data_IF_615420083642
#
_entry.id   IF_615420083642
#
_cell.length_a   1.000
_cell.length_b   1.000
_cell.length_c   1.000
_cell.angle_alpha   90.00
_cell.angle_beta   90.00
_cell.angle_gamma   90.00
#
_symmetry.space_group_name_H-M   'P 1'
#
loop_
_entity.id
_entity.type
_entity.pdbx_description
1 polymer ?
#
# COMPACT_ATOMS: atom_id res chain seq x y z
N UNK A 1 36.39 6.28 -10.22
CA UNK A 1 35.67 5.91 -11.43
C UNK A 1 35.89 7.05 -12.64
N UNK A 2 35.98 6.33 -13.65
CA UNK A 2 35.80 6.78 -14.94
C UNK A 2 35.52 6.51 -16.45
N UNK A 3 34.70 6.57 -16.96
CA UNK A 3 34.18 6.21 -17.96
C UNK A 3 35.33 4.96 -18.65
N UNK A 4 34.84 4.40 -19.05
CA UNK A 4 35.80 3.10 -19.73
C UNK A 4 36.47 2.16 -18.45
N UNK A 5 36.34 2.48 -17.00
CA UNK A 5 36.81 2.10 -15.74
C UNK A 5 36.05 0.45 -15.86
N UNK A 6 37.05 -0.49 -15.96
CA UNK A 6 36.70 -2.21 -15.57
C UNK A 6 36.70 -2.58 -14.40
N UNK A 7 35.57 -2.97 -13.55
CA UNK A 7 35.78 -3.25 -12.19
C UNK A 7 35.60 -4.67 -12.10
N UNK A 8 36.10 -5.77 -11.41
CA UNK A 8 35.39 -7.26 -10.97
C UNK A 8 35.74 -7.51 -9.61
N UNK A 9 34.31 -8.06 -9.08
CA UNK A 9 33.76 -8.29 -7.94
C UNK A 9 33.39 -9.56 -7.28
N UNK A 10 33.83 -10.19 -6.61
CA UNK A 10 32.55 -11.47 -6.18
C UNK A 10 31.94 -11.02 -5.10
N UNK A 11 30.55 -11.16 -5.60
CA UNK A 11 29.52 -11.13 -4.49
C UNK A 11 28.77 -12.33 -4.28
N UNK A 12 27.81 -12.43 -3.35
CA UNK A 12 26.70 -13.17 -3.14
C UNK A 12 25.27 -12.73 -3.57
N UNK A 13 24.52 -13.43 -4.05
CA UNK A 13 23.34 -12.82 -4.43
C UNK A 13 22.55 -12.96 -3.05
N UNK A 14 22.01 -12.01 -2.80
CA UNK A 14 21.28 -11.80 -1.84
C UNK A 14 19.99 -13.07 -1.07
N UNK A 15 19.61 -13.18 -0.42
CA UNK A 15 18.63 -13.86 -0.25
C UNK A 15 17.22 -14.00 0.01
N UNK A 16 17.14 -12.10 -0.51
CA UNK A 16 15.85 -11.54 -0.87
C UNK A 16 15.86 -11.43 -2.33
N UNK A 17 16.76 -12.15 -3.32
CA UNK A 17 16.44 -12.12 -4.69
C UNK A 17 15.24 -12.50 -5.08
N UNK A 18 15.20 -12.14 -6.23
CA UNK A 18 13.29 -12.43 -7.06
C UNK A 18 14.06 -13.67 -7.56
N UNK A 19 14.96 -14.36 -7.81
CA UNK A 19 15.49 -15.59 -8.48
C UNK A 19 15.61 -16.16 -7.00
N UNK A 20 15.12 -17.50 -6.60
CA UNK A 20 15.36 -18.19 -5.36
C UNK A 20 15.99 -19.08 -5.78
N UNK A 21 16.36 -20.07 -6.95
CA UNK A 21 17.38 -20.46 -7.18
C UNK A 21 18.86 -19.64 -7.20
N UNK A 22 19.12 -18.41 -7.88
CA UNK A 22 20.23 -17.84 -7.41
C UNK A 22 20.61 -17.09 -5.99
N UNK A 23 19.77 -17.78 -4.84
CA UNK A 23 19.97 -17.01 -3.50
C UNK A 23 20.97 -18.15 -3.10
N UNK A 24 22.29 -16.77 -2.42
CA UNK A 24 23.35 -17.49 -1.49
C UNK A 24 24.23 -18.16 -2.36
N UNK A 25 24.02 -17.81 -3.96
CA UNK A 25 25.34 -18.24 -4.81
C UNK A 25 25.86 -17.16 -5.03
N UNK A 26 27.46 -17.77 -4.95
CA UNK A 26 28.67 -16.47 -5.42
C UNK A 26 28.72 -16.32 -6.99
N UNK A 27 29.20 -14.92 -7.08
CA UNK A 27 29.16 -15.05 -8.49
C UNK A 27 29.92 -13.46 -8.87
N UNK A 28 30.66 -13.96 -9.79
CA UNK A 28 31.84 -12.79 -10.75
C UNK A 28 30.90 -11.92 -10.83
N UNK A 29 30.83 -10.65 -10.82
CA UNK A 29 30.06 -9.46 -11.51
C UNK A 29 31.56 -8.62 -12.27
N UNK A 30 31.35 -8.51 -13.39
CA UNK A 30 31.85 -7.73 -14.33
C UNK A 30 31.32 -5.82 -13.96
N UNK A 31 31.92 -4.88 -14.06
CA UNK A 31 30.84 -3.78 -14.27
C UNK A 31 32.15 -2.80 -15.36
N UNK A 32 31.38 -2.48 -16.10
CA UNK A 32 31.90 -1.63 -17.13
C UNK A 32 31.27 0.13 -16.66
N UNK A 33 32.12 0.87 -16.23
CA UNK A 33 31.57 2.34 -15.89
C UNK A 33 31.50 2.98 -17.39
N UNK A 34 30.47 3.12 -18.00
CA UNK A 34 29.75 3.78 -19.04
C UNK A 34 29.87 5.18 -19.25
N UNK A 35 29.31 5.89 -18.06
CA UNK A 35 29.70 7.86 -17.94
C UNK A 35 29.60 7.84 -16.00
N UNK A 36 30.00 8.77 -16.13
CA UNK A 36 30.29 9.40 -14.84
C UNK A 36 29.49 10.70 -14.63
N UNK A 37 28.24 10.75 -14.16
CA UNK A 37 27.59 12.06 -14.36
C UNK A 37 27.88 12.21 -12.37
N UNK A 38 27.84 13.98 -12.63
CA UNK A 38 27.88 14.51 -11.32
C UNK A 38 26.40 14.85 -10.92
N UNK A 39 25.62 14.82 -10.18
CA UNK A 39 24.06 15.67 -9.74
C UNK A 39 24.92 17.19 -9.24
N UNK A 40 24.90 18.30 -10.12
CA UNK A 40 24.45 19.64 -9.44
C UNK A 40 23.29 19.73 -9.27
N UNK A 41 23.21 20.89 -8.06
CA UNK A 41 21.95 21.51 -7.57
C UNK A 41 21.68 22.65 -8.77
N UNK A 42 20.54 22.87 -9.32
CA UNK A 42 20.29 24.22 -10.00
C UNK A 42 20.26 25.58 -9.04
N UNK A 43 20.83 26.07 -9.89
CA UNK A 43 20.72 27.85 -9.18
C UNK A 43 18.94 28.22 -9.12
N UNK A 44 19.07 28.35 -7.81
CA UNK A 44 17.32 29.30 -7.51
C UNK A 44 17.47 30.65 -8.44
N UNK A 45 17.01 30.65 -9.74
CA UNK A 45 17.26 31.96 -10.29
C UNK A 45 15.59 31.94 -10.99
N UNK A 46 15.86 32.98 -11.39
CA UNK A 46 14.34 33.41 -12.12
C UNK A 46 13.49 32.46 -13.09
N UNK A 47 14.14 32.35 -13.69
CA UNK A 47 13.82 30.60 -14.77
C UNK A 47 13.61 29.47 -14.00
N UNK A 48 14.27 29.75 -12.85
CA UNK A 48 14.12 28.08 -11.92
C UNK A 48 12.60 28.09 -11.70
N UNK A 49 12.56 29.29 -11.05
CA UNK A 49 11.10 29.52 -10.67
C UNK A 49 10.06 29.36 -11.27
N UNK A 50 10.27 30.34 -12.59
CA UNK A 50 8.85 30.85 -13.68
C UNK A 50 8.74 29.09 -14.11
N UNK A 51 9.79 27.95 -14.16
CA UNK A 51 9.89 26.28 -14.81
C UNK A 51 8.91 25.88 -13.79
N UNK A 52 8.78 26.53 -11.88
CA UNK A 52 8.07 25.33 -11.19
C UNK A 52 6.90 25.97 -10.53
N UNK A 53 6.49 27.08 -11.27
CA UNK A 53 5.40 28.42 -10.96
C UNK A 53 5.32 28.36 -9.99
N UNK A 54 6.15 29.23 -9.02
CA UNK A 54 6.63 29.87 -7.92
C UNK A 54 6.94 31.32 -8.35
N UNK A 55 6.56 32.36 -7.08
CA UNK A 55 6.64 33.91 -7.55
C UNK A 55 8.41 33.83 -7.26
N UNK A 56 9.09 32.85 -5.80
CA UNK A 56 10.33 33.67 -5.50
C UNK A 56 10.83 32.35 -4.79
N UNK A 57 12.06 32.77 -3.69
CA UNK A 57 12.09 31.85 -2.88
C UNK A 57 11.32 31.59 -1.60
N UNK A 58 10.83 32.85 -1.16
CA UNK A 58 9.81 32.72 -0.09
C UNK A 58 8.98 31.85 -0.32
N UNK A 59 8.00 32.07 -1.59
CA UNK A 59 7.02 31.65 -2.11
C UNK A 59 7.17 29.56 -2.14
N UNK A 60 8.33 29.75 -2.79
CA UNK A 60 8.78 28.07 -2.70
C UNK A 60 8.67 27.55 -1.42
N UNK A 61 9.79 28.38 -0.30
CA UNK A 61 9.67 27.75 1.29
C UNK A 61 8.48 27.77 1.76
N UNK A 62 7.30 28.93 1.12
CA UNK A 62 5.85 28.50 2.15
C UNK A 62 4.87 27.37 1.05
N UNK A 63 5.01 27.25 0.33
CA UNK A 63 4.73 25.66 -0.48
C UNK A 63 5.08 24.69 -0.08
N UNK A 64 6.46 24.41 0.00
CA UNK A 64 7.05 23.77 0.82
C UNK A 64 6.46 23.19 2.49
N UNK A 65 6.67 24.20 2.78
CA UNK A 65 6.61 24.23 4.47
C UNK A 65 4.83 23.68 4.31
N UNK A 66 4.24 24.62 3.94
CA UNK A 66 2.46 23.85 3.09
C UNK A 66 2.57 22.70 3.63
N UNK A 67 3.28 21.96 2.09
CA UNK A 67 2.90 20.84 1.78
C UNK A 67 3.05 19.55 2.61
N UNK A 68 4.93 20.13 3.44
CA UNK A 68 5.01 19.22 4.46
C UNK A 68 4.66 19.17 5.82
N UNK A 69 3.77 20.13 6.24
CA UNK A 69 2.68 20.55 7.78
C UNK A 69 1.56 19.55 7.28
N UNK A 70 0.85 19.10 5.73
CA UNK A 70 -0.01 18.48 5.80
C UNK A 70 0.08 17.19 5.50
N UNK A 71 1.40 16.56 5.31
CA UNK A 71 2.32 15.39 5.02
C UNK A 71 2.16 15.06 6.29
N UNK A 72 2.70 15.48 7.11
CA UNK A 72 3.46 15.19 8.91
C UNK A 72 2.10 14.68 9.90
N UNK A 73 0.80 15.68 9.39
CA UNK A 73 -0.59 15.66 9.73
C UNK A 73 -1.31 14.52 9.60
N UNK A 74 -1.23 14.40 8.10
CA UNK A 74 -1.38 13.10 7.42
C UNK A 74 -1.59 11.68 8.30
N UNK A 75 0.37 11.88 8.07
CA UNK A 75 1.19 10.79 8.87
C UNK A 75 0.78 10.88 10.33
N UNK A 76 0.99 11.67 11.15
CA UNK A 76 0.25 11.62 12.55
C UNK A 76 -1.30 10.92 12.46
N UNK A 77 -1.91 11.30 12.23
CA UNK A 77 -3.25 10.67 12.13
C UNK A 77 -3.30 9.75 11.95
N UNK A 78 -2.53 8.85 10.71
CA UNK A 78 -2.18 7.26 10.55
C UNK A 78 -1.87 6.94 11.37
N UNK A 79 -0.47 7.58 11.90
CA UNK A 79 0.12 6.62 13.28
C UNK A 79 -0.54 6.53 14.47
N UNK A 80 -1.21 7.80 14.50
CA UNK A 80 -2.32 7.35 15.90
C UNK A 80 -3.67 6.33 15.63
N UNK A 81 -3.91 6.70 14.64
CA UNK A 81 -4.95 5.48 14.23
C UNK A 81 -4.27 4.11 14.42
N UNK A 82 -3.34 3.93 14.34
CA UNK A 82 -2.62 2.70 13.85
C UNK A 82 -2.46 1.89 15.09
N UNK A 83 -1.70 3.19 16.29
CA UNK A 83 -1.23 2.57 17.70
C UNK A 83 -2.59 2.44 18.33
N UNK A 84 -3.47 3.44 18.25
CA UNK A 84 -5.13 2.90 18.71
C UNK A 84 -5.68 1.45 19.06
N UNK A 85 -5.79 0.91 17.21
CA UNK A 85 -6.05 -0.28 17.01
C UNK A 85 -5.53 -1.40 17.58
N UNK A 86 -3.94 -1.15 17.21
CA UNK A 86 -3.04 -2.09 17.87
C UNK A 86 -3.14 -2.06 19.02
N UNK A 87 -3.53 -0.85 19.95
CA UNK A 87 -3.81 -1.33 22.05
C UNK A 87 -5.28 -1.71 21.73
N UNK A 88 -6.16 -1.66 21.13
CA UNK A 88 -7.79 -2.20 21.43
C UNK A 88 -7.24 -3.72 20.93
N UNK A 89 -6.66 -3.82 19.71
CA UNK A 89 -7.17 -5.52 19.06
C UNK A 89 -6.20 -6.33 20.30
N UNK A 90 -4.80 -5.99 20.56
CA UNK A 90 -4.33 -6.37 22.08
C UNK A 90 -4.84 -6.90 23.10
N UNK A 91 -5.81 -5.82 23.82
CA UNK A 91 -6.71 -6.61 24.32
C UNK A 91 -7.79 -7.13 24.25
N UNK A 92 -8.10 -7.34 23.18
CA UNK A 92 -9.15 -8.14 22.73
C UNK A 92 -8.73 -10.07 23.37
N UNK A 93 -9.32 -10.68 24.15
CA UNK A 93 -8.86 -11.67 24.65
C UNK A 93 -10.25 -12.34 24.03
N UNK A 94 -10.42 -12.66 22.75
CA UNK A 94 -11.28 -13.61 22.45
C UNK A 94 -10.79 -14.31 20.95
N UNK A 95 -11.12 -15.54 20.61
CA UNK A 95 -10.94 -16.81 19.87
C UNK A 95 -11.75 -16.26 18.30
N UNK A 96 -10.98 -16.28 16.96
CA UNK A 96 -12.10 -16.36 16.01
C UNK A 96 -12.62 -17.67 15.33
N UNK A 97 -13.64 -17.73 14.89
CA UNK A 97 -13.69 -18.79 14.68
C UNK A 97 -13.13 -19.51 13.34
N UNK A 98 -12.58 -20.43 13.35
CA UNK A 98 -11.07 -20.81 12.39
C UNK A 98 -11.87 -21.19 11.22
N UNK A 99 -13.08 -21.72 10.95
CA UNK A 99 -13.73 -21.74 9.48
C UNK A 99 -13.74 -21.08 8.95
N UNK A 100 -14.11 -19.43 9.43
CA UNK A 100 -13.98 -18.05 8.96
C UNK A 100 -12.51 -17.62 8.49
N UNK A 101 -11.67 -18.06 9.85
CA UNK A 101 -10.07 -17.41 9.05
C UNK A 101 -9.93 -18.62 8.30
N UNK A 102 -9.82 -19.64 7.87
CA UNK A 102 -9.48 -20.25 7.10
C UNK A 102 -9.72 -20.11 5.69
N UNK A 103 -11.66 -19.88 5.53
CA UNK A 103 -12.35 -19.41 4.31
C UNK A 103 -11.40 -18.19 3.79
N UNK A 104 -11.59 -17.02 4.77
CA UNK A 104 -10.91 -15.30 4.24
C UNK A 104 -9.20 -15.68 4.15
N UNK A 105 -8.57 -16.37 5.05
CA UNK A 105 -6.98 -17.07 4.20
C UNK A 105 -6.84 -17.49 2.93
N UNK A 106 -8.16 -18.19 2.68
CA UNK A 106 -7.64 -18.87 1.21
C UNK A 106 -8.36 -17.64 -0.17
N UNK A 107 -9.26 -16.75 0.47
CA UNK A 107 -9.85 -15.96 -0.63
C UNK A 107 -8.41 -15.34 -0.24
N UNK A 108 -7.63 -14.59 0.67
CA UNK A 108 -6.52 -13.38 0.94
C UNK A 108 -5.23 -13.72 -0.56
N UNK A 109 -5.08 -15.63 -0.21
CA UNK A 109 -3.58 -15.78 -0.51
C UNK A 109 -4.38 -16.49 -2.38
N UNK A 110 -5.64 -16.17 -2.99
CA UNK A 110 -5.93 -16.12 -4.10
C UNK A 110 -6.16 -14.87 -4.41
N UNK A 111 -5.75 -13.74 -4.01
CA UNK A 111 -6.02 -12.67 -4.73
C UNK A 111 -4.72 -12.57 -4.46
N UNK A 112 -3.37 -12.57 -3.61
CA UNK A 112 -1.68 -12.52 -3.75
C UNK A 112 -1.47 -12.99 -4.58
N UNK A 113 -1.80 -14.39 -4.78
CA UNK A 113 -1.30 -15.14 -6.44
C UNK A 113 -1.60 -14.56 -7.37
N UNK A 114 -3.10 -13.80 -7.67
CA UNK A 114 -3.27 -13.59 -8.60
C UNK A 114 -2.36 -12.04 -9.15
N UNK A 115 -1.99 -11.29 -7.96
CA UNK A 115 -1.50 -10.26 -8.05
C UNK A 115 0.11 -10.19 -8.52
N UNK A 116 0.67 -11.59 -8.34
CA UNK A 116 1.82 -11.80 -8.54
C UNK A 116 2.03 -12.19 -9.90
N UNK A 117 0.67 -12.99 -10.53
CA UNK A 117 0.85 -13.39 -11.76
C UNK A 117 1.26 -12.16 -12.35
N UNK A 118 0.55 -11.27 -12.18
CA UNK A 118 0.19 -9.49 -12.81
C UNK A 118 1.58 -9.19 -12.96
N UNK A 119 1.87 -9.42 -11.81
CA UNK A 119 3.36 -8.39 -11.47
C UNK A 119 4.40 -9.44 -12.57
N UNK A 120 4.52 -10.92 -13.12
CA UNK A 120 4.93 -11.50 -14.21
C UNK A 120 5.56 -12.90 -13.09
N UNK A 121 5.24 -12.83 -12.42
CA UNK A 121 6.24 -13.96 -11.36
C UNK A 121 5.79 -15.07 -12.13
N UNK A 122 6.81 -15.90 -12.17
CA UNK A 122 6.81 -17.75 -12.77
C UNK A 122 5.35 -18.69 -11.48
N UNK A 123 4.97 -19.28 -12.05
CA UNK A 123 4.70 -20.72 -11.37
C UNK A 123 5.50 -21.10 -10.35
N UNK A 124 6.54 -21.39 -10.31
CA UNK A 124 7.70 -21.63 -9.87
C UNK A 124 8.27 -20.74 -8.61
N UNK A 125 8.55 -20.07 -8.81
CA UNK A 125 8.56 -18.45 -7.61
C UNK A 125 7.33 -18.25 -7.01
N UNK A 126 6.20 -18.37 -7.52
CA UNK A 126 5.09 -18.53 -6.45
C UNK A 126 5.28 -19.57 -5.66
N UNK A 127 4.87 -21.19 -6.03
CA UNK A 127 5.42 -22.27 -5.41
C UNK A 127 6.53 -22.13 -3.96
N UNK A 128 7.36 -21.61 -4.68
CA UNK A 128 8.97 -21.50 -3.44
C UNK A 128 8.56 -20.98 -2.62
N UNK A 129 7.64 -20.17 -2.15
CA UNK A 129 7.08 -18.71 -1.25
C UNK A 129 5.63 -19.02 -0.88
N UNK A 130 5.17 -20.25 -1.46
CA UNK A 130 3.50 -20.65 -0.87
C UNK A 130 3.56 -20.59 0.45
N UNK A 131 4.83 -21.44 1.33
CA UNK A 131 4.54 -21.71 2.77
C UNK A 131 4.41 -20.02 3.50
N UNK A 132 5.73 -19.24 2.97
CA UNK A 132 5.94 -17.96 3.38
C UNK A 132 4.41 -17.10 3.21
N UNK A 133 3.75 -16.69 2.56
CA UNK A 133 3.09 -16.16 1.98
C UNK A 133 1.22 -17.06 2.46
N UNK A 134 1.49 -18.18 2.83
CA UNK A 134 -0.02 -18.88 3.21
C UNK A 134 0.47 -18.33 5.27
N UNK A 135 1.52 -18.60 5.50
CA UNK A 135 1.94 -18.05 7.51
C UNK A 135 1.12 -16.53 7.35
N UNK A 136 1.84 -15.92 6.16
CA UNK A 136 1.46 -13.98 6.85
C UNK A 136 0.42 -13.79 6.15
N UNK A 137 -0.53 -14.76 5.44
CA UNK A 137 -1.70 -14.63 5.05
C UNK A 137 -3.05 -14.88 6.06
N UNK A 138 -2.26 -16.18 6.73
CA UNK A 138 -3.19 -16.50 8.34
C UNK A 138 -2.79 -15.33 8.98
N UNK A 139 -1.57 -14.88 9.44
CA UNK A 139 -1.66 -14.02 11.19
C UNK A 139 -2.60 -12.10 10.07
N UNK A 140 -2.04 -11.66 9.05
CA UNK A 140 -3.09 -10.70 8.21
C UNK A 140 -4.35 -10.82 8.71
N UNK A 141 -4.73 -12.01 8.24
CA UNK A 141 -6.24 -12.12 7.81
C UNK A 141 -6.90 -12.28 9.88
N UNK A 142 -6.34 -13.15 10.85
CA UNK A 142 -6.36 -13.01 11.87
C UNK A 142 -6.62 -11.64 12.40
N UNK A 143 -5.32 -10.83 12.34
CA UNK A 143 -5.45 -9.37 12.76
C UNK A 143 -6.18 -8.72 12.06
N UNK A 144 -7.03 -8.68 11.27
CA UNK A 144 -8.11 -8.09 9.82
C UNK A 144 -9.23 -8.39 10.83
N UNK A 145 -9.64 -9.41 10.88
CA UNK A 145 -10.49 -9.78 11.12
C UNK A 145 -11.39 -9.59 12.84
N UNK A 146 -10.26 -9.61 13.78
CA UNK A 146 -10.09 -8.52 15.27
C UNK A 146 -10.34 -7.40 14.91
N UNK A 147 -9.82 -6.71 13.59
CA UNK A 147 -10.18 -4.96 14.33
C UNK A 147 -11.44 -4.98 13.36
N UNK A 148 -12.00 -6.11 12.83
CA UNK A 148 -13.04 -5.56 11.82
C UNK A 148 -14.22 -5.67 13.38
N UNK A 149 -14.37 -6.87 13.91
CA UNK A 149 -15.17 -7.32 14.59
C UNK A 149 -15.19 -5.91 15.54
N UNK A 150 -13.63 -5.58 16.46
CA UNK A 150 -14.13 -4.83 17.10
C UNK A 150 -14.35 -3.49 16.57
N UNK A 151 -14.29 -2.66 15.76
CA UNK A 151 -14.80 -1.71 14.66
C UNK A 151 -16.07 -1.74 14.64
N UNK A 152 -16.55 -2.98 14.46
CA UNK A 152 -17.94 -3.02 14.44
C UNK A 152 -18.75 -2.73 15.63
N UNK A 153 -18.31 -3.77 16.62
CA UNK A 153 -18.59 -3.11 18.17
C UNK A 153 -18.60 -1.81 18.53
N UNK A 154 -17.44 -1.37 18.21
CA UNK A 154 -17.47 -0.18 18.29
C UNK A 154 -18.88 0.97 18.09
N UNK A 155 -18.74 0.63 16.45
CA UNK A 155 -19.40 0.84 15.40
C UNK A 155 -21.10 0.62 15.99
N UNK A 156 -21.44 0.08 17.07
CA UNK A 156 -22.89 -0.41 17.60
C UNK A 156 -23.14 0.35 18.71
N UNK A 157 -21.97 0.48 19.52
CA UNK A 157 -22.50 0.78 21.19
C UNK A 157 -22.22 2.05 20.71
N UNK A 158 -21.36 3.15 19.81
CA UNK A 158 -21.60 4.38 19.95
C UNK A 158 -22.49 4.69 18.44
N UNK A 159 -23.44 3.91 18.26
CA UNK A 159 -24.74 4.15 17.41
C UNK A 159 -24.33 5.02 16.11
N UNK A 160 -23.03 4.64 15.45
CA UNK A 160 -22.37 5.38 14.31
C UNK A 160 -23.17 4.68 12.80
N UNK A 161 -24.25 5.62 12.90
CA UNK A 161 -25.02 5.20 11.43
C UNK A 161 -24.46 6.13 10.14
N UNK A 162 -24.43 5.20 9.05
CA UNK A 162 -24.32 6.00 8.00
C UNK A 162 -24.84 6.18 7.09
N UNK A 163 -24.92 7.96 6.51
CA UNK A 163 -26.00 8.73 6.28
C UNK A 163 -25.82 8.76 4.72
N UNK A 164 -27.14 8.45 3.83
CA UNK A 164 -27.10 9.00 2.45
C UNK A 164 -25.87 9.83 1.79
N UNK A 165 -25.42 10.34 2.42
CA UNK A 165 -24.54 11.69 1.78
C UNK A 165 -23.13 10.79 2.16
N UNK A 166 -22.92 10.12 2.89
CA UNK A 166 -21.74 9.18 3.09
C UNK A 166 -21.82 8.35 1.80
N UNK A 167 -22.67 7.49 1.63
CA UNK A 167 -22.92 6.47 0.63
C UNK A 167 -22.20 7.28 -0.77
N UNK A 168 -23.49 8.81 -1.10
CA UNK A 168 -23.22 9.31 -1.92
C UNK A 168 -21.63 9.39 -2.01
N UNK A 169 -20.78 10.15 -0.85
CA UNK A 169 -19.62 10.58 -0.70
C UNK A 169 -18.75 9.58 -1.19
N UNK A 170 -18.62 8.51 -1.01
CA UNK A 170 -17.81 7.49 -0.67
C UNK A 170 -18.22 6.60 -2.96
N UNK A 171 -19.22 6.64 -2.95
CA UNK A 171 -19.72 6.54 -4.71
C UNK A 171 -19.14 7.52 -5.49
N UNK A 172 -18.96 9.05 -5.15
CA UNK A 172 -18.19 9.86 -6.01
C UNK A 172 -16.61 9.75 -5.91
N UNK A 173 -16.32 9.07 -4.69
CA UNK A 173 -14.38 8.89 -4.55
C UNK A 173 -14.72 7.15 -5.73
N UNK A 174 -15.03 6.22 -5.22
CA UNK A 174 -15.14 5.08 -6.19
C UNK A 174 -15.38 5.54 -7.64
N UNK A 175 -15.81 6.50 -8.31
CA UNK A 175 -16.15 6.87 -9.76
C UNK A 175 -14.93 7.81 -10.19
N UNK A 176 -14.37 8.63 -9.09
CA UNK A 176 -12.69 9.12 -9.98
C UNK A 176 -11.87 8.37 -10.02
N UNK A 177 -11.63 7.62 -9.07
CA UNK A 177 -10.68 6.40 -9.17
C UNK A 177 -10.75 5.57 -10.24
N UNK A 178 -12.19 5.45 -10.42
CA UNK A 178 -12.43 4.11 -11.63
C UNK A 178 -12.27 5.25 -13.11
N UNK A 179 -12.49 6.01 -13.10
CA UNK A 179 -13.09 7.06 -14.23
C UNK A 179 -14.17 6.76 -14.82
N UNK A 180 -15.07 6.72 -13.33
CA UNK A 180 -16.21 6.35 -14.32
C UNK A 180 -17.95 7.43 -13.77
N UNK A 181 -18.61 7.62 -14.30
CA UNK A 181 -19.50 8.29 -13.87
C UNK A 181 -20.47 7.59 -12.81
N UNK A 182 -20.36 8.58 -11.30
CA UNK A 182 -20.86 8.37 -10.35
C UNK A 182 -22.55 7.57 -10.19
N UNK A 183 -23.25 7.69 -11.46
CA UNK A 183 -24.33 7.16 -10.93
C UNK A 183 -24.49 5.86 -11.93
N UNK A 184 -23.12 5.61 -12.48
CA UNK A 184 -23.24 4.14 -13.29
C UNK A 184 -22.63 3.28 -11.99
N UNK A 185 -21.54 3.91 -11.02
CA UNK A 185 -21.33 3.37 -10.01
C UNK A 185 -22.43 2.54 -8.97
N UNK A 186 -23.17 3.73 -8.42
CA UNK A 186 -24.53 3.18 -7.78
C UNK A 186 -25.38 2.49 -8.54
N UNK A 187 -25.37 2.47 -9.97
CA UNK A 187 -26.38 1.72 -10.16
C UNK A 187 -25.77 0.10 -10.08
N UNK A 188 -24.34 -0.27 -10.65
CA UNK A 188 -23.32 -1.49 -10.41
C UNK A 188 -24.12 -1.84 -9.09
N UNK A 189 -23.58 -0.83 -8.05
CA UNK A 189 -23.94 -1.86 -7.01
C UNK A 189 -25.31 -1.94 -6.03
N UNK A 190 -26.41 -1.17 -6.83
CA UNK A 190 -27.14 -1.73 -6.39
C UNK A 190 -28.21 -2.58 -7.15
N UNK A 191 -27.75 -2.79 -8.68
CA UNK A 191 -27.66 -4.15 -9.30
C UNK A 191 -26.89 -5.41 -8.58
N UNK A 192 -25.93 -5.15 -8.08
CA UNK A 192 -25.51 -6.91 -7.29
C UNK A 192 -25.37 -6.40 -5.96
N UNK A 193 -26.04 -6.04 -5.20
CA UNK A 193 -26.79 -6.46 -4.17
C UNK A 193 -25.68 -5.61 -3.28
N UNK A 194 -24.66 -5.03 -3.73
CA UNK A 194 -23.24 -4.37 -2.50
C UNK A 194 -23.36 -3.21 -1.97
N UNK A 195 -24.44 -2.39 -1.99
CA UNK A 195 -24.74 -1.27 -0.97
C UNK A 195 -24.89 -1.39 0.33
N UNK A 196 -25.50 -2.51 0.53
CA UNK A 196 -25.28 -3.06 2.31
C UNK A 196 -23.88 -3.36 2.31
N UNK A 197 -22.86 -3.85 1.45
CA UNK A 197 -21.68 -4.09 1.99
C UNK A 197 -20.61 -2.64 2.09
N UNK A 198 -21.27 -1.60 1.14
CA UNK A 198 -20.10 -0.42 1.12
C UNK A 198 -20.46 0.31 2.28
N UNK A 199 -22.12 0.27 2.78
CA UNK A 199 -22.43 0.60 4.36
C UNK A 199 -21.75 0.23 5.55
N UNK A 200 -21.48 -1.19 5.30
CA UNK A 200 -20.76 -1.72 6.59
C UNK A 200 -19.58 -1.83 6.55
N UNK A 201 -18.52 -1.07 5.16
CA UNK A 201 -17.36 -0.34 4.96
C UNK A 201 -16.67 0.81 5.35
N UNK A 202 -17.93 1.86 5.49
CA UNK A 202 -18.07 3.07 5.69
C UNK A 202 -18.46 3.02 6.87
N UNK A 203 -19.23 2.46 7.95
CA UNK A 203 -19.73 2.33 9.52
C UNK A 203 -18.16 2.21 9.82
#
# INVERSE_FOLDING_TARGET
>A
AKAGDIRETELTISMEADNIEMRGEPVRATFEVLDVKRLTKPTLDKDFFERINVADEDDLNDQIRSMLDRQAKYEQRRRTRDQVMEHITASAEWDLPEELVRKQTENALRREILEMRQAGFTPREIQARENDLRQRSISMTRQNLKQHFILDRIAEEEEIEVTPADLETEMTMMALQSGENPRRVRARLVKSGMIENLEAQIR
#
